data_IF_822681616239
#
_entry.id   IF_822681616239
#
_cell.length_a   1.000
_cell.length_b   1.000
_cell.length_c   1.000
_cell.angle_alpha   90.00
_cell.angle_beta   90.00
_cell.angle_gamma   90.00
#
_symmetry.space_group_name_H-M   'P 1'
#
loop_
_entity.id
_entity.type
_entity.pdbx_description
1 polymer ?
#
# COMPACT_ATOMS: atom_id res chain seq x y z
N UNK A 1 1.36 19.45 9.47
CA UNK A 1 0.45 18.08 9.48
C UNK A 1 -0.76 17.95 8.86
N UNK A 2 -1.23 18.87 8.42
CA UNK A 2 -2.25 18.41 7.37
C UNK A 2 -2.19 18.29 6.08
N UNK A 3 -0.59 19.09 5.65
CA UNK A 3 -0.06 18.44 4.30
C UNK A 3 0.47 17.10 4.09
N UNK A 4 1.60 16.41 4.89
CA UNK A 4 1.99 15.49 5.22
C UNK A 4 0.81 14.63 5.05
N UNK A 5 -0.91 14.63 6.36
CA UNK A 5 -1.64 13.38 5.76
C UNK A 5 -2.43 13.72 4.71
N UNK A 6 -2.24 14.53 3.92
CA UNK A 6 -3.12 14.43 2.50
C UNK A 6 -2.15 13.78 1.86
N UNK A 7 -0.80 13.92 1.79
CA UNK A 7 0.27 13.42 0.83
C UNK A 7 0.30 12.28 1.18
N UNK A 8 -0.15 11.70 2.80
CA UNK A 8 0.28 10.11 2.75
C UNK A 8 -1.21 9.53 1.97
N UNK A 9 -2.59 10.54 2.08
CA UNK A 9 -4.17 10.10 1.55
C UNK A 9 -4.05 9.90 0.21
N UNK A 10 -3.15 10.49 -0.55
CA UNK A 10 -2.84 10.55 -2.17
C UNK A 10 -2.39 9.52 -2.38
N UNK A 11 -0.88 9.14 -1.71
CA UNK A 11 -0.15 8.30 -2.27
C UNK A 11 -0.75 6.65 -1.62
N UNK A 12 -1.45 6.75 -0.42
CA UNK A 12 -2.47 5.11 -0.27
C UNK A 12 -3.35 5.26 -1.36
N UNK A 13 -4.35 6.39 -2.15
CA UNK A 13 -5.29 6.63 -2.42
C UNK A 13 -4.64 5.75 -4.32
N UNK A 14 -3.54 6.54 -4.75
CA UNK A 14 -2.74 5.85 -5.84
C UNK A 14 -2.26 4.36 -5.47
N UNK A 15 -1.56 3.64 -4.45
CA UNK A 15 -1.38 2.53 -4.48
C UNK A 15 -2.85 1.45 -4.64
N UNK A 16 -3.96 2.18 -3.67
CA UNK A 16 -5.10 0.85 -3.71
C UNK A 16 -5.90 0.95 -5.23
N UNK A 17 -5.29 2.21 -5.76
CA UNK A 17 -6.49 2.32 -7.17
C UNK A 17 -5.29 1.43 -8.30
N UNK A 18 -4.38 1.32 -8.42
CA UNK A 18 -3.16 1.07 -9.54
C UNK A 18 -3.09 -0.36 -9.51
N UNK A 19 -3.90 -1.21 -8.84
CA UNK A 19 -3.25 -3.09 -8.86
C UNK A 19 -4.26 -3.30 -10.21
N UNK A 20 -4.97 -2.60 -11.17
CA UNK A 20 -5.45 -2.96 -11.79
C UNK A 20 -4.99 -4.07 -12.70
N UNK A 21 -3.72 -4.60 -13.17
CA UNK A 21 -3.25 -5.75 -13.97
C UNK A 21 -2.77 -7.05 -12.98
N UNK A 22 -2.95 -6.91 -11.74
CA UNK A 22 -3.06 -7.37 -10.62
C UNK A 22 -4.06 -8.43 -10.23
N UNK A 23 -5.50 -7.61 -10.72
CA UNK A 23 -6.88 -8.12 -10.82
C UNK A 23 -7.20 -9.49 -11.24
N UNK A 24 -7.00 -9.72 -12.60
CA UNK A 24 -7.16 -10.90 -13.31
C UNK A 24 -6.02 -12.08 -13.70
N UNK A 25 -4.76 -11.39 -12.63
CA UNK A 25 -3.90 -12.41 -12.73
C UNK A 25 -3.79 -13.55 -11.77
N UNK A 26 -4.19 -14.99 -12.26
CA UNK A 26 -4.15 -16.24 -11.37
C UNK A 26 -3.08 -16.90 -11.21
N UNK A 27 -1.72 -16.08 -11.47
CA UNK A 27 -0.57 -16.84 -11.34
C UNK A 27 -0.34 -16.95 -10.02
N UNK A 28 0.50 -18.21 -9.88
CA UNK A 28 0.74 -18.41 -8.19
C UNK A 28 2.01 -17.68 -8.14
N UNK A 29 1.77 -16.80 -6.95
CA UNK A 29 3.16 -15.44 -6.62
C UNK A 29 3.88 -16.48 -6.11
N UNK A 30 5.18 -15.71 -5.18
CA UNK A 30 6.22 -16.40 -4.55
C UNK A 30 5.24 -16.65 -3.31
N UNK A 31 6.00 -18.34 -2.43
CA UNK A 31 5.58 -18.45 -1.19
C UNK A 31 3.95 -19.35 -1.87
N UNK A 32 3.50 -19.24 -3.11
CA UNK A 32 1.73 -19.66 -3.14
C UNK A 32 0.86 -18.95 -3.04
N UNK A 33 1.26 -17.85 -2.97
CA UNK A 33 0.42 -16.33 -2.48
C UNK A 33 -0.19 -15.75 -3.56
N UNK A 34 -0.93 -15.16 -4.24
CA UNK A 34 -1.48 -14.35 -5.01
C UNK A 34 -0.64 -13.00 -5.24
N UNK A 35 -0.43 -12.73 -6.16
CA UNK A 35 0.36 -11.24 -6.31
C UNK A 35 -0.50 -10.30 -5.96
N UNK A 36 -1.30 -10.05 -6.31
CA UNK A 36 -2.47 -9.06 -5.76
C UNK A 36 -2.32 -8.71 -4.00
N UNK A 37 -2.28 -10.43 -3.21
CA UNK A 37 -3.11 -10.18 -2.03
C UNK A 37 -1.12 -9.52 -1.45
N UNK A 38 -0.07 -9.83 -2.04
CA UNK A 38 1.31 -9.51 -1.70
C UNK A 38 1.37 -8.37 -1.62
N UNK A 39 0.91 -7.88 -2.68
CA UNK A 39 0.79 -6.34 -3.51
C UNK A 39 -0.13 -5.30 -2.04
N UNK A 40 -1.17 -5.64 -2.25
CA UNK A 40 -2.26 -4.69 -1.41
C UNK A 40 -1.52 -5.08 0.36
N UNK A 41 -1.23 -6.16 1.20
CA UNK A 41 -0.79 -5.55 2.30
C UNK A 41 0.95 -5.62 2.37
N UNK A 42 1.69 -5.26 1.13
CA UNK A 42 2.49 -4.36 1.21
C UNK A 42 2.47 -2.87 1.02
N UNK A 43 1.56 -2.54 0.34
CA UNK A 43 1.16 -1.16 0.28
C UNK A 43 0.48 -0.91 1.62
N UNK A 44 -0.34 -1.54 2.11
CA UNK A 44 -0.62 -1.13 3.45
C UNK A 44 0.07 -1.11 4.56
N UNK A 45 0.94 -2.23 4.14
CA UNK A 45 2.38 -2.21 5.49
C UNK A 45 3.27 -0.57 5.60
N UNK A 46 3.25 -0.43 3.91
CA UNK A 46 4.22 0.79 3.81
C UNK A 46 3.21 1.99 4.33
N UNK A 47 2.12 2.55 4.03
CA UNK A 47 1.78 3.65 4.20
C UNK A 47 1.31 3.15 6.16
N UNK A 48 1.08 2.56 6.81
CA UNK A 48 1.24 2.24 8.17
C UNK A 48 2.60 2.52 8.85
N UNK A 49 3.50 2.07 7.80
CA UNK A 49 5.05 2.82 8.64
C UNK A 49 5.04 4.23 8.18
N UNK A 50 5.18 4.58 7.36
CA UNK A 50 4.82 6.25 6.76
C UNK A 50 4.17 6.88 7.67
N UNK A 51 3.33 6.70 8.32
CA UNK A 51 2.15 7.06 9.44
C UNK A 51 3.19 7.15 10.67
N UNK A 52 3.58 5.77 10.40
CA UNK A 52 4.35 5.86 12.03
C UNK A 52 5.45 6.93 12.42
N UNK A 53 6.23 7.22 11.12
CA UNK A 53 7.25 7.88 10.84
C UNK A 53 6.96 9.18 10.75
N UNK A 54 5.92 10.01 10.07
CA UNK A 54 5.44 11.03 9.78
C UNK A 54 4.51 11.59 10.94
N UNK A 55 4.04 11.15 11.95
CA UNK A 55 3.21 11.01 12.81
C UNK A 55 3.47 10.99 13.92
N UNK A 56 4.94 10.06 14.44
CA UNK A 56 5.44 9.78 15.46
C UNK A 56 5.59 11.21 16.19
N UNK A 57 5.28 11.73 17.79
CA UNK A 57 6.16 12.84 18.27
C UNK A 57 7.47 12.23 19.03
N UNK A 58 8.36 12.94 19.78
CA UNK A 58 9.61 12.59 20.14
C UNK A 58 8.59 12.38 21.92
#
# INVERSE_FOLDING_TARGET
>A
MKEKAFALFLLALFLFTLPFGLLFREAEGPLGLPPLYLYLFGAWALVVLLARFLFRRP
#
